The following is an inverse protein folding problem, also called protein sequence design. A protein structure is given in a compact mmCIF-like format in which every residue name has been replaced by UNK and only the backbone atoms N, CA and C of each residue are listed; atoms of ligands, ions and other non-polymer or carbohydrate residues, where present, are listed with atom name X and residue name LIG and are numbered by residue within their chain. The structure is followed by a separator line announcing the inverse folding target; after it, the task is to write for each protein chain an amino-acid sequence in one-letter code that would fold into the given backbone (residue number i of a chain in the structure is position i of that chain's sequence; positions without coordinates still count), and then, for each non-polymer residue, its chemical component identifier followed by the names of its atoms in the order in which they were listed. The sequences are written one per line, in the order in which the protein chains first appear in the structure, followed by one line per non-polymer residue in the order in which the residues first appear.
data_IF_214396809741
#
_entry.id   IF_214396809741
#
_cell.length_a   1.000
_cell.length_b   1.000
_cell.length_c   1.000
_cell.angle_alpha   90.00
_cell.angle_beta   90.00
_cell.angle_gamma   90.00
#
_symmetry.space_group_name_H-M   'P 1'
#
loop_
_entity.id
_entity.type
_entity.pdbx_description
1 polymer ?
#
# COMPACT_ATOMS: atom_id res chain seq x y z
N UNK A 1 27.85 -8.34 11.31
CA UNK A 1 26.60 -8.40 11.21
C UNK A 1 26.58 -8.08 9.61
N UNK A 2 25.31 -8.70 9.10
CA UNK A 2 24.81 -8.24 7.55
C UNK A 2 24.33 -6.91 7.75
N UNK A 3 24.66 -5.71 6.79
CA UNK A 3 24.18 -4.68 7.11
C UNK A 3 23.05 -4.71 5.82
N UNK A 4 21.71 -5.13 6.47
CA UNK A 4 20.73 -4.78 5.71
C UNK A 4 20.27 -3.63 4.87
N UNK A 5 20.06 -2.80 3.69
CA UNK A 5 19.31 -2.09 3.25
C UNK A 5 17.59 -1.86 3.44
N UNK A 6 17.72 -0.98 4.13
CA UNK A 6 15.99 -0.56 4.34
C UNK A 6 14.94 0.11 3.14
N UNK A 7 14.72 -0.53 2.68
CA UNK A 7 13.32 0.27 1.55
C UNK A 7 12.00 0.56 2.24
N UNK A 8 11.34 1.72 1.94
CA UNK A 8 10.72 2.72 2.19
C UNK A 8 9.54 2.70 1.36
N UNK A 9 8.09 2.50 0.89
CA UNK A 9 7.60 2.78 0.39
C UNK A 9 6.60 4.14 0.98
N UNK A 10 6.59 5.58 0.37
CA UNK A 10 5.78 6.72 1.07
C UNK A 10 4.48 7.27 0.22
N UNK A 11 3.68 7.13 0.69
CA UNK A 11 2.16 7.03 -0.15
C UNK A 11 1.48 8.56 0.44
N UNK A 12 1.47 10.14 -0.19
CA UNK A 12 0.98 10.87 0.47
C UNK A 12 -0.78 10.56 -0.16
N UNK A 13 -1.60 10.35 0.44
CA UNK A 13 -3.02 9.81 0.38
C UNK A 13 -3.99 11.50 -0.23
N UNK A 14 -3.52 12.43 0.43
CA UNK A 14 -3.79 14.15 -0.05
C UNK A 14 -3.68 14.32 -1.48
N UNK A 15 -2.37 14.18 -1.82
CA UNK A 15 -1.83 14.72 -3.30
C UNK A 15 -2.80 13.64 -4.19
N UNK A 16 -2.80 12.14 -3.69
CA UNK A 16 -3.52 11.74 -4.32
C UNK A 16 -4.61 11.83 -4.52
N UNK A 17 -5.96 11.99 -3.59
CA UNK A 17 -7.04 12.43 -3.42
C UNK A 17 -7.10 13.94 -4.91
N UNK A 18 -6.34 15.05 -4.40
CA UNK A 18 -6.38 16.21 -5.19
C UNK A 18 -5.93 16.11 -6.03
N UNK A 19 -4.92 15.07 -7.09
CA UNK A 19 -5.12 15.24 -8.13
C UNK A 19 -5.86 14.71 -8.95
N UNK A 20 -7.15 13.71 -8.40
CA UNK A 20 -8.43 13.35 -8.47
C UNK A 20 -9.19 13.98 -8.65
N UNK A 21 -9.29 14.88 -7.68
CA UNK A 21 -10.59 15.64 -7.46
C UNK A 21 -10.30 17.22 -7.68
N UNK A 22 -10.64 17.97 -7.73
CA UNK A 22 -9.79 19.54 -7.87
C UNK A 22 -10.43 20.45 -6.64
N UNK A 23 -9.34 20.44 -5.71
CA UNK A 23 -9.29 21.49 -4.46
C UNK A 23 -10.48 22.64 -5.22
N UNK A 24 -11.27 23.33 -4.32
CA UNK A 24 -12.40 25.03 -4.48
C UNK A 24 -11.29 25.90 -5.62
N UNK A 25 -11.77 26.00 -6.65
CA UNK A 25 -11.37 27.12 -7.21
C UNK A 25 -12.79 27.81 -7.32
N UNK A 26 -12.54 29.24 -6.62
CA UNK A 26 -14.26 29.83 -6.25
C UNK A 26 -15.04 30.33 -7.33
N UNK A 27 -14.54 29.96 -8.60
CA UNK A 27 -15.65 29.60 -9.93
C UNK A 27 -16.37 28.40 -9.62
N UNK A 28 -16.69 27.17 -9.25
CA UNK A 28 -17.32 25.87 -9.09
C UNK A 28 -17.16 25.57 -8.09
N UNK A 29 -18.15 25.65 -6.93
CA UNK A 29 -18.38 25.19 -5.67
C UNK A 29 -18.88 24.13 -5.98
N UNK A 30 -19.55 23.38 -6.71
CA UNK A 30 -20.16 21.97 -6.87
C UNK A 30 -19.68 21.15 -7.25
N UNK A 31 -17.87 21.37 -7.53
CA UNK A 31 -17.28 20.42 -7.98
C UNK A 31 -15.77 19.89 -7.64
N UNK A 32 -15.86 20.19 -6.28
CA UNK A 32 -15.14 20.59 -5.39
C UNK A 32 -14.80 19.62 -3.71
N UNK A 33 -13.83 19.67 -3.15
CA UNK A 33 -13.65 19.04 -1.99
C UNK A 33 -12.81 20.35 -1.33
N UNK A 34 -13.87 20.29 0.58
CA UNK A 34 -12.64 20.97 1.40
C UNK A 34 -11.24 20.55 1.83
N UNK A 35 -10.31 21.21 2.18
CA UNK A 35 -9.36 20.38 2.92
C UNK A 35 -9.65 19.21 4.34
N UNK A 36 -10.90 19.70 4.66
CA UNK A 36 -11.38 18.79 5.85
C UNK A 36 -11.50 17.53 5.35
N UNK A 37 -12.07 17.42 3.95
CA UNK A 37 -13.11 16.09 3.49
C UNK A 37 -12.17 15.69 3.03
N UNK A 38 -10.87 16.11 2.22
CA UNK A 38 -9.61 15.65 2.11
C UNK A 38 -9.20 15.14 2.88
N UNK A 39 -8.84 15.20 3.91
CA UNK A 39 -8.07 14.69 4.91
C UNK A 39 -9.04 13.58 5.77
N UNK A 40 -10.58 13.65 5.50
CA UNK A 40 -11.47 12.53 6.22
C UNK A 40 -11.65 11.29 5.03
N UNK A 41 -11.01 11.91 3.68
CA UNK A 41 -11.20 10.99 2.78
C UNK A 41 -9.74 9.89 2.90
N UNK A 42 -9.02 10.86 3.51
CA UNK A 42 -7.54 10.16 3.62
C UNK A 42 -7.73 9.15 5.18
N UNK A 43 -8.24 9.85 5.56
CA UNK A 43 -8.23 8.76 6.38
C UNK A 43 -9.11 7.75 6.56
N UNK A 44 -10.11 7.77 5.69
CA UNK A 44 -11.01 6.28 5.50
C UNK A 44 -10.13 5.53 5.01
N UNK A 45 -9.64 5.48 3.50
CA UNK A 45 -8.67 4.78 2.75
C UNK A 45 -7.99 4.68 3.91
N UNK A 46 -7.15 5.36 4.76
CA UNK A 46 -6.17 4.32 5.49
C UNK A 46 -6.48 3.05 6.15
N UNK A 47 -7.28 3.34 7.12
CA UNK A 47 -8.06 2.17 7.64
C UNK A 47 -8.69 1.09 6.71
N UNK A 48 -9.10 1.01 5.59
CA UNK A 48 -9.44 0.49 5.07
C UNK A 48 -8.01 -0.04 3.73
N UNK A 49 -7.21 0.14 3.65
CA UNK A 49 -6.14 -0.29 2.54
C UNK A 49 -5.83 -1.38 2.93
N UNK A 50 -6.35 -2.33 2.21
CA UNK A 50 -5.28 -3.78 2.18
C UNK A 50 -3.91 -3.80 1.42
N UNK A 51 -3.45 -3.86 2.80
CA UNK A 51 -1.82 -4.15 2.26
C UNK A 51 -1.37 -5.38 1.68
N UNK A 52 -2.18 -6.81 1.41
CA UNK A 52 -2.14 -8.19 0.83
C UNK A 52 -1.58 -8.36 -0.58
N UNK A 53 -2.23 -7.62 -1.33
CA UNK A 53 -1.65 -7.98 -2.64
C UNK A 53 -0.14 -7.25 -2.65
N UNK A 54 0.48 -6.10 -2.30
CA UNK A 54 1.59 -5.61 -1.69
C UNK A 54 2.35 -6.87 -1.73
N UNK A 55 2.34 -7.41 -0.33
CA UNK A 55 2.69 -8.50 0.64
C UNK A 55 2.82 -9.66 -0.78
N UNK A 56 1.88 -9.84 -0.97
CA UNK A 56 2.26 -11.27 -2.42
C UNK A 56 2.92 -10.87 -3.11
N UNK A 57 3.11 -10.04 -4.20
CA UNK A 57 3.68 -9.75 -5.23
C UNK A 57 5.27 -9.72 -4.17
N UNK A 58 5.30 -9.33 -3.28
CA UNK A 58 6.73 -9.21 -2.63
C UNK A 58 7.34 -10.78 -2.46
N UNK A 59 6.35 -11.48 -1.63
CA UNK A 59 6.09 -12.89 -1.66
C UNK A 59 7.16 -13.91 -2.99
N UNK A 60 6.30 -13.47 -3.93
CA UNK A 60 6.01 -13.99 -5.24
C UNK A 60 7.56 -13.64 -5.77
N UNK A 61 7.88 -12.71 -5.43
CA UNK A 61 9.40 -12.10 -6.08
C UNK A 61 10.57 -12.84 -5.47
N UNK A 62 10.71 -13.06 -4.12
CA UNK A 62 11.23 -13.95 -3.06
C UNK A 62 11.40 -15.43 -3.39
N UNK A 63 10.10 -15.86 -3.99
CA UNK A 63 10.11 -17.19 -4.25
C UNK A 63 10.61 -17.61 -5.45
N UNK A 64 10.25 -16.96 -6.69
CA UNK A 64 11.31 -17.15 -7.55
C UNK A 64 12.93 -17.27 -7.90
N UNK A 65 13.40 -15.85 -6.72
CA UNK A 65 14.70 -16.76 -6.75
C UNK A 65 15.03 -17.47 -5.52
N UNK A 66 14.73 -17.91 -4.39
CA UNK A 66 14.21 -19.25 -3.84
C UNK A 66 14.45 -20.44 -4.81
N UNK A 67 13.46 -20.32 -5.72
CA UNK A 67 13.17 -21.81 -6.14
C UNK A 67 14.74 -21.86 -7.24
N UNK A 68 14.84 -20.80 -7.74
CA UNK A 68 15.83 -20.86 -9.00
C UNK A 68 17.17 -20.92 -7.94
N UNK A 69 17.43 -21.03 -6.93
CA UNK A 69 18.63 -21.55 -6.43
C UNK A 69 18.15 -22.88 -5.55
N UNK A 70 17.43 -23.03 -5.67
CA UNK A 70 16.86 -24.82 -5.51
C UNK A 70 17.06 -24.87 -3.87
N UNK A 71 16.72 -24.07 -3.39
CA UNK A 71 16.88 -23.80 -1.46
C UNK A 71 14.69 -24.04 -1.39
N UNK A 72 14.97 -25.56 -0.17
CA UNK A 72 13.91 -25.68 0.22
C UNK A 72 13.41 -24.80 1.23
N UNK A 73 12.18 -24.53 1.11
CA UNK A 73 11.70 -23.23 1.62
C UNK A 73 10.22 -23.57 2.23
N UNK A 74 9.80 -24.98 2.33
CA UNK A 74 8.43 -25.12 2.81
C UNK A 74 7.92 -24.92 4.03
N UNK A 75 9.11 -24.30 5.25
CA UNK A 75 8.13 -24.31 6.08
C UNK A 75 8.03 -22.57 6.91
N UNK A 76 8.83 -21.80 5.81
CA UNK A 76 9.01 -20.55 5.93
C UNK A 76 8.00 -19.12 5.26
N UNK A 77 6.82 -19.78 4.67
CA UNK A 77 5.76 -19.39 3.43
C UNK A 77 4.97 -18.59 4.40
N UNK A 78 4.97 -17.65 4.02
CA UNK A 78 4.02 -16.31 4.86
C UNK A 78 2.57 -16.29 4.73
N UNK A 79 2.13 -16.49 3.84
CA UNK A 79 0.78 -16.34 2.94
C UNK A 79 -0.84 -16.76 3.96
N UNK A 80 -0.36 -18.00 4.27
CA UNK A 80 -1.45 -19.16 5.11
C UNK A 80 -1.39 -18.25 6.54
N UNK A 81 -0.43 -18.18 7.04
CA UNK A 81 0.19 -17.59 8.65
C UNK A 81 -0.01 -15.82 8.57
N UNK A 82 -0.48 -14.67 7.36
CA UNK A 82 -0.81 -13.64 7.24
C UNK A 82 -2.28 -13.82 8.40
N UNK A 83 -2.70 -12.66 9.10
CA UNK A 83 -3.64 -12.65 10.13
C UNK A 83 -4.95 -12.45 9.91
N UNK A 84 -5.76 -12.33 8.23
CA UNK A 84 -6.65 -11.44 8.12
C UNK A 84 -7.25 -12.82 6.51
N UNK A 85 -6.39 -13.79 6.51
CA UNK A 85 -7.14 -14.42 5.70
C UNK A 85 -8.22 -15.61 6.26
N UNK A 86 -8.67 -14.92 7.76
CA UNK A 86 -9.81 -15.77 8.44
C UNK A 86 -11.18 -14.80 7.94
#
# INVERSE_FOLDING_TARGET
MPVYRDYEIRINLNELIEKRIPCCDLLHPDHCFTEDQITQIAHDINMDLDLHPIFHQIDEHIMRYVNAAGIDNQDHWVEPNLPDLD
#
